data_IF_602995190551
#
_entry.id   IF_602995190551
#
_cell.length_a   1.000
_cell.length_b   1.000
_cell.length_c   1.000
_cell.angle_alpha   90.00
_cell.angle_beta   90.00
_cell.angle_gamma   90.00
#
_symmetry.space_group_name_H-M   'P 1'
#
loop_
_entity.id
_entity.type
_entity.pdbx_description
1 polymer ?
#
# COMPACT_ATOMS: atom_id res chain seq x y z
N UNK A 1 -19.72 18.16 -12.47
CA UNK A 1 -19.33 17.92 -13.89
C UNK A 1 -18.31 17.08 -13.82
N UNK A 2 -18.88 15.84 -15.13
CA UNK A 2 -18.06 15.06 -15.07
C UNK A 2 -16.81 15.16 -15.82
N UNK A 3 -15.24 15.33 -15.70
CA UNK A 3 -14.29 15.42 -16.58
C UNK A 3 -14.55 14.72 -17.47
N UNK A 4 -14.79 15.95 -18.69
CA UNK A 4 -14.57 15.16 -20.43
C UNK A 4 -13.51 15.16 -20.38
N UNK A 5 -13.20 13.96 -20.77
CA UNK A 5 -12.05 13.64 -21.59
C UNK A 5 -12.05 13.55 -23.41
N UNK A 6 -12.24 14.59 -23.46
CA UNK A 6 -11.41 15.14 -25.05
C UNK A 6 -9.79 14.96 -25.04
N UNK A 7 -9.90 13.78 -25.21
CA UNK A 7 -7.96 13.51 -25.67
C UNK A 7 -8.21 13.65 -27.09
N UNK A 8 -7.59 15.37 -27.08
CA UNK A 8 -7.00 15.66 -28.60
C UNK A 8 -5.44 15.32 -28.50
N UNK A 9 -5.50 14.26 -29.80
CA UNK A 9 -4.02 13.76 -30.17
C UNK A 9 -3.03 14.59 -29.58
N UNK A 10 -2.45 13.96 -28.50
CA UNK A 10 -1.23 14.05 -27.84
C UNK A 10 -0.04 13.69 -28.28
N UNK A 11 0.69 15.18 -28.77
CA UNK A 11 2.03 15.17 -29.44
C UNK A 11 3.03 14.97 -28.25
N UNK A 12 4.34 13.94 -28.20
CA UNK A 12 5.56 13.59 -27.46
C UNK A 12 5.64 15.02 -26.80
N UNK A 13 5.81 15.37 -25.64
CA UNK A 13 6.35 16.46 -24.56
C UNK A 13 5.34 16.63 -23.80
N UNK A 14 4.22 17.19 -24.00
CA UNK A 14 3.40 18.12 -23.23
C UNK A 14 1.76 17.52 -22.87
N UNK A 15 1.82 17.01 -21.27
CA UNK A 15 0.40 17.10 -20.96
C UNK A 15 0.07 17.84 -20.58
N UNK A 16 -0.56 18.78 -20.82
CA UNK A 16 -1.31 20.18 -19.90
C UNK A 16 -3.29 19.88 -20.02
N UNK A 17 -3.26 19.43 -18.83
CA UNK A 17 -5.10 19.15 -18.24
C UNK A 17 -5.87 20.87 -18.11
N UNK A 18 -6.75 21.11 -18.69
CA UNK A 18 -7.57 21.74 -18.95
C UNK A 18 -8.56 21.87 -17.43
N UNK A 19 -7.84 22.76 -16.26
CA UNK A 19 -8.98 22.45 -15.08
C UNK A 19 -9.66 23.95 -15.16
N UNK A 20 -10.51 23.72 -14.87
CA UNK A 20 -11.87 24.67 -14.51
C UNK A 20 -11.74 24.87 -12.48
N UNK A 21 -10.73 26.21 -11.86
CA UNK A 21 -10.84 26.57 -10.66
C UNK A 21 -11.94 27.71 -10.32
N UNK A 22 -11.94 28.38 -9.36
CA UNK A 22 -13.24 29.09 -9.03
C UNK A 22 -11.99 30.56 -9.39
N UNK A 23 -11.19 30.59 -10.56
CA UNK A 23 -10.30 31.98 -10.93
C UNK A 23 -10.10 31.92 -12.43
N UNK A 24 -10.95 30.67 -12.75
CA UNK A 24 -11.09 30.47 -14.62
C UNK A 24 -10.31 28.60 -14.68
N UNK A 25 -10.05 28.89 -16.02
CA UNK A 25 -9.33 27.48 -16.83
C UNK A 25 -7.59 27.99 -16.29
N UNK A 26 -7.18 26.68 -15.97
CA UNK A 26 -5.76 26.55 -16.05
C UNK A 26 -5.39 25.60 -16.52
N UNK A 27 -4.15 25.87 -16.98
CA UNK A 27 -3.30 24.44 -17.03
C UNK A 27 -2.66 23.96 -16.06
N UNK A 28 -2.75 22.72 -16.39
CA UNK A 28 -2.41 21.61 -14.96
C UNK A 28 -1.62 20.25 -15.62
N UNK A 29 -0.95 19.73 -14.82
CA UNK A 29 -0.54 18.73 -15.32
C UNK A 29 -1.40 17.87 -14.47
N UNK A 30 -1.38 16.06 -14.72
CA UNK A 30 -2.34 15.47 -14.36
C UNK A 30 -2.17 15.14 -13.02
N UNK A 31 -1.02 14.98 -11.98
CA UNK A 31 -1.18 14.94 -10.85
C UNK A 31 -1.65 16.01 -10.65
N UNK A 32 -1.44 17.47 -10.82
CA UNK A 32 -2.34 19.02 -10.58
C UNK A 32 -3.95 18.60 -10.57
N UNK A 33 -4.47 17.78 -11.62
CA UNK A 33 -6.07 17.66 -12.13
C UNK A 33 -6.50 16.41 -10.95
N UNK A 34 -5.69 15.25 -10.96
CA UNK A 34 -6.41 14.58 -9.71
C UNK A 34 -6.35 15.08 -8.60
N UNK A 35 -5.59 15.82 -7.90
CA UNK A 35 -5.21 16.11 -7.33
C UNK A 35 -6.21 17.31 -6.94
N UNK A 36 -7.09 18.23 -7.44
CA UNK A 36 -8.10 19.26 -7.53
C UNK A 36 -9.40 18.47 -7.25
N UNK A 37 -9.49 17.41 -7.89
CA UNK A 37 -10.76 16.46 -7.99
C UNK A 37 -11.12 15.96 -6.91
N UNK A 38 -9.88 15.43 -6.12
CA UNK A 38 -9.87 14.96 -4.92
C UNK A 38 -10.11 15.69 -3.78
N UNK A 39 -9.90 16.89 -3.77
CA UNK A 39 -9.64 18.17 -2.83
C UNK A 39 -11.42 18.45 -2.96
N UNK A 40 -11.53 18.80 -4.12
CA UNK A 40 -13.25 19.12 -4.77
C UNK A 40 -14.23 18.04 -3.72
N UNK A 41 -13.91 16.75 -4.08
CA UNK A 41 -14.61 15.73 -3.52
C UNK A 41 -14.78 15.16 -2.25
N UNK A 42 -13.70 16.07 -1.59
CA UNK A 42 -13.57 16.02 0.20
C UNK A 42 -12.29 14.59 0.18
N UNK A 43 -12.02 14.06 -0.71
CA UNK A 43 -11.34 12.93 -0.26
C UNK A 43 -9.53 13.37 0.31
N UNK A 44 -9.57 12.52 1.32
CA UNK A 44 -8.35 12.04 1.85
C UNK A 44 -7.40 11.47 0.48
N UNK A 45 -6.38 11.97 0.83
CA UNK A 45 -4.93 11.28 -0.07
C UNK A 45 -3.58 11.30 0.53
N UNK A 46 -3.83 10.68 1.79
CA UNK A 46 -2.80 11.14 2.44
C UNK A 46 -2.37 9.62 1.83
N UNK A 47 -0.25 9.25 2.22
CA UNK A 47 0.27 8.96 1.90
C UNK A 47 -0.05 7.23 1.61
N UNK A 48 -0.81 6.35 2.65
CA UNK A 48 -1.53 5.30 2.95
C UNK A 48 -3.00 4.72 2.39
N UNK A 49 -3.21 6.23 1.62
CA UNK A 49 -4.50 5.82 0.99
C UNK A 49 -4.32 5.83 -0.26
N UNK A 50 -5.68 4.70 -0.89
CA UNK A 50 -5.52 4.29 -2.24
C UNK A 50 -6.01 4.69 -2.39
N UNK A 51 -5.93 5.81 -4.06
CA UNK A 51 -6.57 6.53 -4.93
C UNK A 51 -6.77 6.24 -6.04
N UNK A 52 -6.96 4.91 -6.55
CA UNK A 52 -7.34 4.22 -7.71
C UNK A 52 -8.32 4.40 -8.71
N UNK A 53 -9.72 4.72 -7.33
CA UNK A 53 -10.97 5.56 -8.23
C UNK A 53 -10.56 6.72 -9.00
N UNK A 54 -9.39 7.58 -8.51
CA UNK A 54 -9.22 8.65 -9.15
C UNK A 54 -8.62 8.85 -10.51
N UNK A 55 -8.04 6.98 -10.82
CA UNK A 55 -6.93 7.03 -12.35
C UNK A 55 -7.96 6.44 -13.05
N UNK A 56 -7.67 6.72 -14.19
CA UNK A 56 -8.38 6.14 -15.62
C UNK A 56 -6.90 5.23 -16.43
N UNK A 57 -7.27 4.58 -17.47
CA UNK A 57 -6.71 3.53 -18.23
C UNK A 57 -5.24 4.71 -18.74
N UNK A 58 -4.17 4.62 -18.82
CA UNK A 58 -3.58 5.35 -19.65
C UNK A 58 -2.81 6.40 -18.18
N UNK A 59 -3.56 7.64 -17.14
CA UNK A 59 -3.07 7.84 -16.43
C UNK A 59 -1.49 7.59 -15.92
N UNK A 60 -1.66 6.45 -15.13
CA UNK A 60 -0.02 5.93 -14.38
C UNK A 60 0.77 5.98 -15.39
N UNK A 61 1.12 5.94 -16.62
CA UNK A 61 2.42 6.22 -17.66
C UNK A 61 2.37 7.74 -17.39
N UNK A 62 1.60 8.43 -17.05
CA UNK A 62 1.42 10.08 -17.49
C UNK A 62 2.07 10.64 -16.08
N UNK A 63 1.69 9.94 -15.13
CA UNK A 63 2.16 10.04 -13.94
C UNK A 63 3.40 9.75 -13.86
N UNK A 64 3.98 8.43 -14.21
CA UNK A 64 5.36 7.94 -14.54
C UNK A 64 6.60 9.03 -14.92
N UNK A 65 5.62 9.55 -16.14
CA UNK A 65 6.81 10.57 -17.11
C UNK A 65 6.08 12.21 -16.14
N UNK A 66 5.54 12.50 -15.33
CA UNK A 66 5.75 13.86 -14.68
C UNK A 66 6.41 13.84 -13.49
N UNK A 67 6.47 11.87 -13.10
CA UNK A 67 7.49 11.61 -11.61
C UNK A 67 8.72 11.98 -12.06
N UNK A 68 8.89 11.12 -13.19
CA UNK A 68 10.62 11.06 -13.83
C UNK A 68 10.88 12.12 -14.07
N UNK A 69 10.39 13.67 -14.53
CA UNK A 69 10.76 14.76 -14.75
C UNK A 69 11.13 15.45 -13.25
N UNK A 70 10.52 15.04 -12.61
CA UNK A 70 10.63 15.98 -11.20
C UNK A 70 11.74 15.33 -10.50
N UNK A 71 12.11 13.88 -10.41
CA UNK A 71 13.50 13.13 -10.21
C UNK A 71 14.59 13.49 -11.09
N UNK A 72 14.56 13.89 -12.36
CA UNK A 72 15.65 14.43 -12.82
C UNK A 72 16.04 15.62 -12.48
N UNK A 73 15.13 16.37 -11.55
CA UNK A 73 15.42 17.78 -11.26
C UNK A 73 16.04 17.34 -9.76
N UNK A 74 15.77 16.77 -9.28
CA UNK A 74 16.46 15.91 -7.83
C UNK A 74 18.03 15.81 -8.09
N UNK A 75 17.85 14.80 -9.11
CA UNK A 75 19.74 14.50 -9.37
C UNK A 75 20.59 15.34 -10.03
N UNK A 76 19.65 16.83 -11.08
CA UNK A 76 20.43 17.94 -11.40
C UNK A 76 21.01 18.65 -10.04
N UNK A 77 19.70 18.85 -9.04
CA UNK A 77 20.32 19.73 -7.76
C UNK A 77 21.27 18.65 -7.00
N UNK A 78 21.55 17.39 -6.99
CA UNK A 78 22.65 16.57 -6.46
C UNK A 78 23.83 16.70 -6.98
N UNK A 79 23.64 17.24 -8.06
CA UNK A 79 24.86 17.70 -9.33
C UNK A 79 25.41 16.11 -9.82
N UNK A 80 24.72 15.04 -10.15
CA UNK A 80 24.66 14.00 -10.64
C UNK A 80 24.70 14.48 -12.13
N UNK A 81 25.84 13.88 -13.00
CA UNK A 81 25.72 13.98 -14.42
C UNK A 81 24.92 13.15 -14.81
N UNK A 82 23.37 12.98 -15.22
CA UNK A 82 22.76 12.19 -16.22
C UNK A 82 22.52 12.03 -17.51
N UNK A 83 23.78 12.83 -18.34
CA UNK A 83 24.07 13.21 -19.57
C UNK A 83 25.24 11.87 -20.03
N UNK A 84 26.18 12.05 -19.14
CA UNK A 84 27.51 11.58 -19.67
C UNK A 84 27.86 10.13 -18.76
N UNK A 85 27.25 10.31 -17.75
CA UNK A 85 27.27 8.98 -16.33
C UNK A 85 26.51 7.83 -17.26
N UNK A 86 26.93 6.66 -17.87
CA UNK A 86 26.51 5.25 -18.17
C UNK A 86 25.11 4.73 -17.04
N UNK A 87 25.61 4.92 -16.01
CA UNK A 87 24.77 4.49 -14.60
C UNK A 87 23.73 4.93 -14.56
N UNK A 88 23.83 6.58 -14.38
CA UNK A 88 23.26 7.59 -13.95
C UNK A 88 22.35 7.89 -15.08
N UNK A 89 22.45 7.20 -16.49
CA UNK A 89 21.27 7.64 -17.62
C UNK A 89 20.07 6.90 -17.17
N UNK A 90 18.70 7.40 -17.32
CA UNK A 90 17.83 6.68 -16.99
C UNK A 90 17.74 6.47 -15.57
N UNK A 91 18.06 6.95 -14.86
CA UNK A 91 17.90 6.62 -13.03
C UNK A 91 16.58 7.25 -12.75
N UNK A 92 15.97 8.30 -13.38
CA UNK A 92 14.84 9.22 -13.13
C UNK A 92 13.46 8.73 -12.99
N UNK A 93 13.68 8.16 -14.52
CA UNK A 93 12.39 6.98 -15.09
C UNK A 93 12.50 5.25 -14.38
N UNK A 94 13.49 5.38 -13.91
CA UNK A 94 13.82 4.04 -13.00
C UNK A 94 13.11 4.37 -11.90
N UNK A 95 13.33 4.43 -11.20
CA UNK A 95 12.93 5.19 -9.47
C UNK A 95 11.21 6.21 -9.91
N UNK A 96 10.75 6.72 -10.60
CA UNK A 96 9.41 6.64 -11.07
C UNK A 96 8.60 5.63 -11.28
N UNK A 97 8.95 4.83 -12.31
CA UNK A 97 8.46 3.31 -12.07
C UNK A 97 8.26 2.48 -11.28
N UNK A 98 9.44 2.67 -10.53
CA UNK A 98 9.66 1.75 -9.24
C UNK A 98 8.40 2.35 -8.69
N UNK A 99 8.36 3.57 -8.02
CA UNK A 99 7.29 4.32 -7.22
C UNK A 99 5.90 3.48 -7.60
N UNK A 100 5.27 3.78 -9.33
CA UNK A 100 4.18 3.69 -9.41
C UNK A 100 3.93 1.70 -9.57
N UNK A 101 4.82 1.46 -9.71
CA UNK A 101 4.30 -0.30 -10.02
C UNK A 101 4.90 -1.59 -9.40
N UNK A 102 6.19 -0.92 -8.12
CA UNK A 102 6.55 -1.55 -7.11
C UNK A 102 6.30 -1.30 -6.22
N UNK A 103 6.70 -0.49 -5.57
CA UNK A 103 6.82 0.15 -4.04
C UNK A 103 5.57 0.99 -3.18
N UNK A 104 4.87 1.15 -4.39
CA UNK A 104 3.19 2.11 -3.91
C UNK A 104 2.54 1.79 -4.92
N UNK A 105 2.62 0.62 -5.70
CA UNK A 105 1.26 0.25 -6.44
C UNK A 105 -0.05 -0.02 -5.74
N UNK A 106 0.26 -0.31 -4.52
CA UNK A 106 -1.18 -0.60 -3.71
C UNK A 106 -1.90 0.88 -3.63
N UNK A 107 -1.59 1.98 -3.78
CA UNK A 107 -1.55 2.91 -3.60
C UNK A 107 -2.47 3.38 -4.98
N UNK A 108 -2.33 3.19 -6.36
CA UNK A 108 -3.16 3.36 -7.63
C UNK A 108 -3.54 1.93 -8.13
N UNK A 109 -3.50 0.79 -7.38
CA UNK A 109 -4.39 -0.83 -7.65
C UNK A 109 -5.25 -0.46 -6.79
N UNK A 110 -6.68 -1.05 -7.76
CA UNK A 110 -7.93 -1.76 -7.01
C UNK A 110 -7.30 -2.44 -6.09
N UNK A 111 -7.99 -3.10 -4.69
CA UNK A 111 -8.04 -4.07 -4.21
C UNK A 111 -8.16 -5.27 -4.56
N UNK A 112 -7.06 -5.88 -4.10
CA UNK A 112 -7.32 -7.44 -4.80
C UNK A 112 -8.66 -8.34 -4.84
N UNK A 113 -9.64 -8.87 -5.34
CA UNK A 113 -10.41 -9.47 -5.69
C UNK A 113 -10.40 -10.62 -4.41
N UNK A 114 -11.75 -10.68 -3.73
CA UNK A 114 -11.11 -12.36 -2.58
C UNK A 114 -12.48 -12.76 -3.17
N UNK A 115 -12.02 -14.02 -3.75
CA UNK A 115 -13.28 -15.05 -3.93
C UNK A 115 -13.90 -15.56 -2.71
N UNK A 116 -14.97 -15.82 -2.39
CA UNK A 116 -14.99 -15.94 -0.87
C UNK A 116 -16.27 -16.98 -1.87
N UNK A 117 -16.27 -18.38 -0.29
CA UNK A 117 -17.20 -19.20 -0.17
C UNK A 117 -18.03 -19.00 1.04
N UNK A 118 -19.30 -19.64 0.72
CA UNK A 118 -19.86 -20.26 1.90
C UNK A 118 -19.34 -20.89 3.25
N UNK A 119 -19.53 -20.54 4.27
CA UNK A 119 -19.46 -20.63 5.81
C UNK A 119 -20.02 -21.55 5.82
N UNK A 120 -20.94 -22.13 5.76
CA UNK A 120 -22.63 -22.56 6.51
C UNK A 120 -22.59 -23.75 6.84
N UNK A 121 -23.90 -24.66 7.57
CA UNK A 121 -24.15 -26.03 7.67
C UNK A 121 -23.64 -26.61 8.49
N UNK A 122 -23.50 -27.97 8.86
CA UNK A 122 -23.53 -28.31 9.86
C UNK A 122 -21.73 -28.60 10.20
N UNK A 123 -21.09 -28.69 9.31
CA UNK A 123 -19.93 -28.66 9.25
C UNK A 123 -18.95 -27.40 8.98
N UNK A 124 -19.49 -26.37 9.10
CA UNK A 124 -19.31 -24.72 9.47
C UNK A 124 -17.74 -24.83 9.90
N UNK A 125 -16.13 -23.59 9.29
CA UNK A 125 -15.16 -24.02 10.25
C UNK A 125 -15.43 -22.77 11.23
N UNK A 126 -15.19 -23.09 12.73
CA UNK A 126 -15.08 -21.92 13.73
C UNK A 126 -14.37 -21.59 14.48
N UNK A 127 -13.00 -22.16 14.03
CA UNK A 127 -12.12 -22.04 14.62
C UNK A 127 -10.76 -21.02 14.00
N UNK A 128 -9.98 -20.82 14.98
CA UNK A 128 -8.89 -19.25 14.23
C UNK A 128 -8.12 -19.82 13.42
N UNK A 129 -7.84 -19.15 12.28
CA UNK A 129 -6.94 -19.58 10.90
C UNK A 129 -6.39 -18.32 11.04
N UNK A 130 -4.76 -18.97 11.30
CA UNK A 130 -3.58 -17.66 11.13
C UNK A 130 -2.80 -17.84 10.26
N UNK A 131 -2.63 -16.59 8.97
CA UNK A 131 -1.94 -17.05 7.83
C UNK A 131 -0.39 -15.67 8.33
N UNK A 132 0.52 -16.40 8.22
CA UNK A 132 1.91 -15.68 7.55
C UNK A 132 1.86 -15.24 6.40
N UNK A 133 2.15 -13.92 6.47
CA UNK A 133 2.31 -13.19 5.06
C UNK A 133 3.76 -12.62 5.31
N UNK A 134 4.83 -12.72 4.11
CA UNK A 134 5.67 -11.76 4.30
C UNK A 134 5.70 -10.41 3.61
N UNK A 135 6.04 -9.11 4.53
CA UNK A 135 5.84 -7.59 4.08
C UNK A 135 7.00 -7.32 3.37
N UNK A 136 6.62 -6.37 2.17
CA UNK A 136 7.54 -5.01 1.60
C UNK A 136 6.96 -3.44 1.80
N UNK A 137 7.19 -2.98 2.56
CA UNK A 137 6.62 -1.80 2.66
C UNK A 137 7.22 -0.66 2.47
N UNK A 138 7.10 0.30 2.33
CA UNK A 138 7.85 2.06 2.45
C UNK A 138 7.46 2.48 3.72
N UNK A 139 8.71 3.53 4.55
CA UNK A 139 7.90 3.94 5.39
C UNK A 139 7.95 5.56 4.86
N UNK A 140 6.48 6.36 4.85
CA UNK A 140 6.19 7.16 4.92
C UNK A 140 7.40 8.81 5.14
N UNK A 141 8.25 8.81 5.89
CA UNK A 141 8.68 9.70 6.34
C UNK A 141 9.93 9.53 5.26
N UNK A 142 10.89 8.67 5.08
CA UNK A 142 11.94 8.91 4.32
C UNK A 142 12.18 8.09 3.54
N UNK A 143 10.80 7.60 3.16
CA UNK A 143 10.72 6.29 1.60
C UNK A 143 12.16 5.82 2.08
N UNK A 144 12.00 4.81 2.86
CA UNK A 144 12.90 3.91 3.18
C UNK A 144 11.80 2.62 3.29
N UNK A 145 12.90 1.25 2.72
CA UNK A 145 12.24 0.22 3.20
C UNK A 145 11.23 -0.39 4.13
N UNK A 146 10.78 -1.28 4.70
CA UNK A 146 10.15 -1.96 5.48
C UNK A 146 10.05 -3.45 5.07
N UNK A 147 10.92 -4.37 5.94
CA UNK A 147 10.59 -5.77 5.51
C UNK A 147 10.28 -6.14 6.84
N UNK A 148 9.80 -7.36 6.81
CA UNK A 148 9.01 -8.01 7.80
C UNK A 148 7.75 -9.08 7.28
N UNK A 149 7.30 -9.32 8.54
CA UNK A 149 6.40 -10.47 8.52
C UNK A 149 4.72 -10.27 8.91
N UNK A 150 3.53 -9.93 8.40
CA UNK A 150 2.19 -10.21 8.87
C UNK A 150 1.92 -11.71 9.53
N UNK A 151 1.16 -11.74 10.83
CA UNK A 151 0.28 -12.53 10.82
C UNK A 151 -0.92 -11.96 11.11
N UNK A 152 -1.75 -12.99 10.22
CA UNK A 152 -3.28 -12.88 10.25
C UNK A 152 -4.38 -13.67 10.89
N UNK A 153 -4.82 -13.28 12.05
CA UNK A 153 -5.50 -14.43 12.54
C UNK A 153 -7.14 -13.72 12.16
N UNK A 154 -7.61 -14.95 12.12
CA UNK A 154 -10.01 -14.86 11.61
C UNK A 154 -10.16 -15.85 12.15
N UNK A 155 -11.07 -15.64 13.04
CA UNK A 155 -12.00 -16.73 13.25
C UNK A 155 -13.26 -15.95 12.41
N UNK A 156 -13.50 -17.25 11.58
CA UNK A 156 -14.40 -17.19 9.70
C UNK A 156 -15.95 -16.97 10.81
N UNK A 157 -16.43 -16.01 10.44
CA UNK A 157 -17.88 -15.63 10.25
C UNK A 157 -19.20 -16.70 9.06
N UNK A 158 -19.59 -16.14 8.27
CA UNK A 158 -20.77 -17.07 7.11
C UNK A 158 -19.79 -17.09 5.99
N UNK A 159 -18.58 -16.94 5.46
CA UNK A 159 -17.98 -17.05 5.04
C UNK A 159 -16.48 -16.82 4.92
N UNK A 160 -15.59 -17.83 3.94
CA UNK A 160 -14.33 -18.08 3.44
C UNK A 160 -13.29 -17.49 3.04
N UNK A 161 -12.60 -17.02 2.73
CA UNK A 161 -11.78 -17.02 1.33
C UNK A 161 -10.31 -17.46 1.17
N UNK A 162 -10.03 -17.39 -0.16
CA UNK A 162 -8.64 -18.19 -0.30
C UNK A 162 -7.67 -18.06 0.32
N UNK A 163 -6.74 -18.87 0.66
CA UNK A 163 -5.97 -18.75 1.71
C UNK A 163 -4.57 -17.51 0.97
N UNK A 164 -4.40 -17.63 -0.16
CA UNK A 164 -3.71 -16.50 -1.10
C UNK A 164 -3.95 -15.47 -1.20
N UNK A 165 -5.71 -15.22 -0.80
CA UNK A 165 -6.54 -13.75 -0.74
C UNK A 165 -5.57 -13.19 0.72
N UNK A 166 -5.56 -13.93 1.34
CA UNK A 166 -4.68 -12.72 3.00
C UNK A 166 -3.33 -12.30 2.64
N UNK A 167 -2.93 -13.23 2.07
CA UNK A 167 -1.46 -12.73 1.39
C UNK A 167 -1.28 -11.45 0.42
N UNK A 168 -2.08 -11.44 -0.31
CA UNK A 168 -2.74 -10.83 -1.47
C UNK A 168 -3.15 -9.45 -0.97
N UNK A 169 -3.94 -9.00 -0.03
CA UNK A 169 -4.72 -7.97 0.92
C UNK A 169 -3.15 -7.25 1.80
N UNK A 170 -2.49 -8.66 2.44
CA UNK A 170 -1.61 -8.09 3.01
C UNK A 170 -0.69 -6.86 2.17
N UNK A 171 -0.32 -7.79 1.19
CA UNK A 171 0.71 -7.00 0.49
C UNK A 171 0.57 -5.92 -0.42
N UNK A 172 -0.60 -5.75 -0.63
CA UNK A 172 -1.52 -4.71 -1.56
C UNK A 172 -1.70 -3.42 -0.32
N UNK A 173 -1.87 -3.77 1.02
CA UNK A 173 -1.94 -2.56 1.85
C UNK A 173 -0.23 -1.92 1.75
N UNK A 174 0.42 -3.23 2.14
CA UNK A 174 2.19 -3.31 2.20
C UNK A 174 2.59 -1.84 1.17
N UNK A 175 2.11 -1.99 -0.16
CA UNK A 175 2.84 -1.00 -0.86
C UNK A 175 1.90 0.29 -1.65
N UNK A 176 1.66 1.22 -0.51
CA UNK A 176 1.06 2.14 -0.17
C UNK A 176 1.77 3.53 0.50
N UNK A 177 3.08 2.75 0.99
CA UNK A 177 4.13 3.95 1.72
C UNK A 177 3.58 4.68 2.84
N UNK A 178 3.21 3.92 4.01
CA UNK A 178 2.62 3.86 5.19
C UNK A 178 3.34 3.78 6.65
N UNK A 179 3.05 3.85 7.69
CA UNK A 179 3.30 4.14 8.77
C UNK A 179 2.80 2.34 9.50
N UNK A 180 3.87 1.74 10.04
CA UNK A 180 3.15 0.35 10.54
C UNK A 180 2.19 -0.10 10.86
N UNK A 181 1.90 1.04 12.11
CA UNK A 181 0.67 1.26 12.42
C UNK A 181 -0.28 0.91 11.90
N UNK A 182 -0.32 2.53 10.88
CA UNK A 182 -1.33 2.63 9.73
C UNK A 182 -1.45 1.32 8.78
N UNK A 183 -0.41 0.77 8.58
CA UNK A 183 -0.46 -0.43 7.84
C UNK A 183 -1.69 -2.01 8.76
N UNK A 184 -0.86 -2.08 10.38
CA UNK A 184 -1.31 -3.25 11.35
C UNK A 184 -3.11 -2.77 10.32
N UNK A 185 -3.28 -1.67 11.02
CA UNK A 185 -4.96 -1.38 10.67
C UNK A 185 -5.50 -1.06 9.70
N UNK A 186 -4.72 -1.38 8.64
CA UNK A 186 -5.54 -1.15 7.13
C UNK A 186 -5.59 -2.65 6.88
N UNK A 187 -4.67 -3.64 7.08
CA UNK A 187 -4.73 -5.05 6.96
C UNK A 187 -5.51 -5.64 7.60
N UNK A 188 -6.25 -4.93 8.71
CA UNK A 188 -7.67 -5.67 9.75
C UNK A 188 -8.35 -5.27 9.26
N UNK A 189 -8.85 -4.12 8.66
CA UNK A 189 -9.79 -3.25 7.87
C UNK A 189 -9.78 -4.30 6.78
N UNK A 190 -9.24 -4.32 5.95
CA UNK A 190 -9.73 -4.82 4.57
C UNK A 190 -9.64 -6.63 4.70
N UNK A 191 -9.23 -7.04 5.45
CA UNK A 191 -9.76 -8.52 5.72
C UNK A 191 -10.56 -8.56 6.66
N UNK A 192 -11.22 -7.71 7.07
CA UNK A 192 -12.68 -7.82 7.71
C UNK A 192 -13.62 -7.31 6.89
N UNK A 193 -13.16 -6.42 6.30
CA UNK A 193 -14.15 -6.35 4.80
C UNK A 193 -14.31 -7.66 3.76
N UNK A 194 -13.09 -8.83 3.75
CA UNK A 194 -13.10 -9.50 2.52
C UNK A 194 -14.02 -10.45 2.94
N UNK A 195 -13.95 -10.82 4.84
CA UNK A 195 -14.67 -12.09 5.02
C UNK A 195 -15.38 -11.97 5.51
N UNK A 196 -16.05 -10.57 5.89
CA UNK A 196 -17.37 -10.24 6.65
C UNK A 196 -17.39 -10.70 8.06
N UNK A 197 -15.81 -10.76 8.83
CA UNK A 197 -15.98 -11.31 9.92
C UNK A 197 -15.15 -10.00 11.21
N UNK A 198 -15.91 -9.91 12.04
CA UNK A 198 -15.69 -8.85 13.00
C UNK A 198 -14.33 -9.57 13.74
N UNK A 199 -14.26 -10.52 13.74
CA UNK A 199 -12.68 -11.15 14.52
C UNK A 199 -11.28 -11.27 13.79
N UNK A 200 -10.55 -9.68 14.04
CA UNK A 200 -9.45 -10.15 13.32
C UNK A 200 -8.47 -9.78 14.29
N UNK A 201 -7.19 -10.18 14.10
CA UNK A 201 -5.55 -9.93 14.63
C UNK A 201 -5.22 -10.17 13.38
N UNK A 202 -4.59 -8.68 13.78
CA UNK A 202 -2.97 -8.40 13.08
C UNK A 202 -1.67 -8.31 13.71
N UNK A 203 -0.55 -9.31 13.48
CA UNK A 203 0.84 -8.50 14.63
C UNK A 203 1.61 -8.39 13.07
N UNK A 204 2.52 -7.65 13.29
CA UNK A 204 3.19 -7.45 12.04
C UNK A 204 4.63 -6.91 12.97
N UNK A 205 5.89 -7.87 12.33
CA UNK A 205 6.96 -7.53 13.02
C UNK A 205 8.00 -7.49 11.74
N UNK A 206 8.37 -6.22 11.95
CA UNK A 206 9.32 -5.68 10.84
C UNK A 206 10.54 -5.06 10.90
N UNK A 207 11.40 -4.71 10.42
CA UNK A 207 12.42 -4.06 10.18
C UNK A 207 12.50 -2.77 9.55
N UNK A 208 12.90 -1.70 9.81
CA UNK A 208 12.57 -0.16 9.26
C UNK A 208 13.88 0.19 8.86
N UNK A 209 14.28 0.61 7.44
CA UNK A 209 15.47 0.94 6.59
C UNK A 209 15.58 2.71 6.86
N UNK A 210 14.56 3.23 7.50
CA UNK A 210 14.88 4.17 7.94
C UNK A 210 15.93 5.02 9.62
N UNK A 211 15.61 3.53 10.23
CA UNK A 211 16.48 3.21 11.51
C UNK A 211 17.48 2.94 11.23
N UNK A 212 17.73 1.70 10.21
CA UNK A 212 19.08 0.77 10.42
C UNK A 212 19.88 1.57 9.17
N UNK A 213 19.36 2.02 8.13
CA UNK A 213 20.78 2.65 6.96
C UNK A 213 20.77 3.98 6.92
N UNK A 214 20.28 4.79 8.08
CA UNK A 214 20.59 6.25 8.12
C UNK A 214 19.81 6.85 9.26
N UNK A 215 20.39 7.84 9.40
CA UNK A 215 20.18 8.37 10.97
C UNK A 215 20.85 7.75 12.26
N UNK A 216 20.21 6.92 13.34
CA UNK A 216 19.96 7.03 14.46
C UNK A 216 20.90 4.90 13.82
N UNK A 217 21.37 4.74 13.08
CA UNK A 217 21.94 3.20 12.59
C UNK A 217 21.73 2.17 13.16
N UNK A 218 20.18 1.91 13.76
CA UNK A 218 20.02 0.93 14.72
C UNK A 218 19.84 -0.80 14.02
N UNK A 219 20.84 -1.26 13.62
CA UNK A 219 21.07 -2.13 12.78
C UNK A 219 20.57 -3.41 13.24
N UNK A 220 19.96 -3.62 14.63
CA UNK A 220 19.22 -4.88 15.23
C UNK A 220 17.57 -4.26 15.82
N UNK A 221 17.19 -3.06 15.29
CA UNK A 221 15.83 -2.18 15.62
C UNK A 221 14.99 -3.31 14.49
N UNK A 222 13.95 -3.69 15.96
CA UNK A 222 13.00 -5.10 15.06
C UNK A 222 12.07 -3.93 16.22
N UNK A 223 10.85 -3.80 15.38
CA UNK A 223 9.07 -2.90 15.87
C UNK A 223 8.06 -4.31 15.35
N UNK A 224 7.37 -4.12 16.59
CA UNK A 224 6.19 -5.05 16.82
C UNK A 224 5.02 -3.73 17.05
N UNK A 225 3.83 -4.42 16.26
CA UNK A 225 2.51 -3.75 16.26
C UNK A 225 1.50 -4.72 15.49
N UNK A 226 0.38 -4.48 17.27
CA UNK A 226 -0.69 -5.53 16.93
C UNK A 226 -1.72 -4.56 17.04
N UNK A 227 -3.07 -5.12 16.31
CA UNK A 227 -4.09 -4.93 16.13
C UNK A 227 -5.18 -5.90 16.28
N UNK A 228 -5.87 -5.52 17.14
CA UNK A 228 -7.09 -6.67 17.80
C UNK A 228 -8.55 -6.51 17.88
N UNK A 229 -9.45 -7.23 16.94
CA UNK A 229 -10.92 -6.60 16.69
C UNK A 229 -11.52 -7.51 17.13
N UNK A 230 -12.97 -7.44 17.90
CA UNK A 230 -13.94 -8.16 17.85
C UNK A 230 -13.34 -9.34 18.93
N UNK A 231 -13.49 -10.28 18.96
CA UNK A 231 -13.23 -11.20 20.41
C UNK A 231 -11.96 -11.63 20.44
N UNK A 232 -11.03 -11.33 19.25
CA UNK A 232 -9.37 -11.46 19.85
C UNK A 232 -9.08 -9.97 20.34
N UNK A 233 -9.94 -9.05 20.40
CA UNK A 233 -9.33 -7.74 21.67
C UNK A 233 -10.30 -8.11 23.02
N UNK A 234 -11.53 -8.47 22.94
CA UNK A 234 -12.53 -8.87 24.35
C UNK A 234 -12.30 -10.21 24.94
N UNK A 235 -11.52 -11.36 24.26
CA UNK A 235 -11.46 -12.38 24.88
C UNK A 235 -10.23 -12.34 25.34
N UNK A 236 -9.23 -12.65 26.81
CA UNK A 236 -7.73 -13.11 26.77
C UNK A 236 -7.92 -14.48 26.22
N UNK A 237 -8.26 -15.41 26.34
CA UNK A 237 -8.57 -16.70 26.17
C UNK A 237 -7.88 -16.54 24.11
N UNK A 238 -8.54 -16.28 23.89
CA UNK A 238 -8.67 -16.07 21.86
C UNK A 238 -7.41 -14.85 21.52
N UNK A 239 -7.48 -13.93 22.48
CA UNK A 239 -5.72 -13.54 22.44
C UNK A 239 -4.65 -14.58 22.79
N UNK A 240 -4.69 -15.49 23.42
CA UNK A 240 -3.78 -16.08 23.97
C UNK A 240 -3.41 -16.80 22.62
N UNK A 241 -4.17 -17.18 22.65
CA UNK A 241 -4.29 -18.73 21.27
C UNK A 241 -3.52 -17.95 19.72
N UNK A 242 -3.91 -17.03 19.54
CA UNK A 242 -3.53 -16.08 18.35
C UNK A 242 -1.68 -16.02 18.75
N UNK A 243 -1.53 -15.65 19.87
CA UNK A 243 -0.02 -15.20 20.18
C UNK A 243 0.73 -16.23 20.00
N UNK A 244 0.06 -17.73 21.12
CA UNK A 244 0.75 -18.80 20.78
C UNK A 244 1.01 -19.32 19.17
N UNK A 245 0.20 -19.01 18.78
CA UNK A 245 0.09 -19.97 17.31
C UNK A 245 1.00 -18.93 16.31
N UNK A 246 1.17 -17.74 17.12
CA UNK A 246 2.16 -16.52 16.19
C UNK A 246 3.87 -17.40 15.96
N UNK A 247 3.90 -17.85 17.89
CA UNK A 247 5.40 -18.04 18.41
C UNK A 247 5.67 -19.92 17.31
N UNK A 248 4.45 -20.37 17.57
CA UNK A 248 4.84 -21.50 17.24
C UNK A 248 5.35 -21.59 15.26
N UNK A 249 4.33 -20.84 14.70
CA UNK A 249 5.56 -20.03 12.92
C UNK A 249 6.38 -19.67 12.63
N UNK A 250 6.51 -19.12 14.30
CA UNK A 250 7.63 -18.56 14.00
C UNK A 250 9.12 -19.30 14.29
N UNK A 251 8.33 -20.27 15.29
CA UNK A 251 9.57 -21.22 15.56
C UNK A 251 10.22 -22.25 14.08
N UNK A 252 8.93 -22.36 13.62
CA UNK A 252 8.56 -23.39 12.17
C UNK A 252 9.42 -22.86 10.89
N UNK A 253 9.58 -21.40 10.91
CA UNK A 253 10.08 -20.54 9.95
C UNK A 253 11.16 -20.83 8.97
N UNK A 254 11.22 -21.15 8.17
CA UNK A 254 12.93 -21.24 7.37
C UNK A 254 13.80 -20.06 7.64
N UNK A 255 14.57 -20.37 8.30
CA UNK A 255 15.67 -19.38 8.39
C UNK A 255 16.51 -18.73 7.27
#
# INVERSE_FOLDING_TARGET
MVYDKTYKDFQEGEHLINVIDDKGYKEANLADAIRFQMKRDGKRFWAGDNISDYLHEGDREILINETAQAFENVLDTLLIDRETDPNSRGTARRLAKMYFTEIMSGRYEPAPDATAFPNDGEDRYEGMLVVRSELRSMCSHHHQPVSGVAYIGVIAANKLIGLSKYTRIAQWCARRGTLQEELCNDIAREIMRATDSANVGVYIQAQHGCCENRGIMAHSSLTQTTVLKGVFQTDPGTKKEFMDNIKLQQDFAPR
#
